data_IF_202441291129
#
_entry.id   IF_202441291129
#
_cell.length_a   1.000
_cell.length_b   1.000
_cell.length_c   1.000
_cell.angle_alpha   90.00
_cell.angle_beta   90.00
_cell.angle_gamma   90.00
#
_symmetry.space_group_name_H-M   'P 1'
#
loop_
_entity.id
_entity.type
_entity.pdbx_description
1 polymer ?
#
# COMPACT_ATOMS: atom_id res chain seq x y z
N UNK A 1 6.87 9.53 24.76
CA UNK A 1 7.30 9.91 23.61
C UNK A 1 7.87 9.01 22.22
N UNK A 2 7.24 9.24 21.12
CA UNK A 2 7.46 8.84 19.98
C UNK A 2 8.51 9.21 19.74
N UNK A 3 9.66 8.01 19.34
CA UNK A 3 10.53 8.24 18.98
C UNK A 3 10.75 8.20 17.01
N UNK A 4 10.09 6.88 17.35
CA UNK A 4 9.24 6.84 15.52
C UNK A 4 8.57 8.49 14.82
N UNK A 5 8.11 9.03 15.41
CA UNK A 5 7.64 9.93 14.92
C UNK A 5 8.44 11.34 14.66
N UNK A 6 9.53 10.81 15.57
CA UNK A 6 10.36 11.86 15.31
C UNK A 6 11.86 11.93 14.48
N UNK A 7 11.70 10.61 13.83
CA UNK A 7 12.32 10.35 12.96
C UNK A 7 12.16 11.26 11.33
N UNK A 8 13.14 11.93 10.93
CA UNK A 8 12.91 12.11 9.63
C UNK A 8 12.32 11.34 8.43
N UNK A 9 11.73 11.56 7.22
CA UNK A 9 11.46 10.78 6.21
C UNK A 9 12.34 11.04 5.25
N UNK A 10 13.36 9.79 5.21
CA UNK A 10 14.13 10.45 3.49
C UNK A 10 13.37 10.22 1.94
N UNK A 11 13.26 11.63 1.18
CA UNK A 11 12.62 11.57 0.11
C UNK A 11 13.83 10.87 -0.69
N UNK A 12 13.50 9.73 -1.92
CA UNK A 12 14.54 9.29 -2.30
C UNK A 12 14.45 10.01 -3.75
N UNK A 13 15.56 9.97 -4.83
CA UNK A 13 15.41 10.67 -6.06
C UNK A 13 14.03 10.32 -7.04
N UNK A 14 13.34 11.30 -7.03
CA UNK A 14 12.50 10.96 -8.75
C UNK A 14 10.96 10.70 -7.70
N UNK A 15 11.21 11.02 -6.36
CA UNK A 15 9.72 11.32 -5.60
C UNK A 15 9.37 12.68 -4.96
N UNK A 16 8.59 13.10 -5.23
CA UNK A 16 7.94 14.44 -5.50
C UNK A 16 7.25 14.93 -3.69
N UNK A 17 7.06 15.46 -3.05
CA UNK A 17 6.52 15.53 -1.83
C UNK A 17 5.61 17.23 -1.87
N UNK A 18 4.49 17.50 -1.88
CA UNK A 18 3.33 18.31 -1.74
C UNK A 18 2.25 18.56 -0.16
N UNK A 19 3.04 19.53 0.49
CA UNK A 19 2.68 19.73 1.75
C UNK A 19 1.43 20.88 1.57
N UNK A 20 0.16 20.97 1.92
CA UNK A 20 -0.51 21.63 2.35
C UNK A 20 -1.82 21.74 3.69
N UNK A 21 -2.19 22.58 4.28
CA UNK A 21 -2.49 22.75 5.29
C UNK A 21 -3.33 21.39 5.42
N UNK A 22 -3.22 20.60 5.98
CA UNK A 22 -3.98 19.29 6.60
C UNK A 22 -4.12 18.00 5.89
N UNK A 23 -2.77 18.73 4.76
CA UNK A 23 -2.46 17.39 3.62
C UNK A 23 -1.46 17.41 3.26
N UNK A 24 -1.04 15.68 2.98
CA UNK A 24 0.17 15.46 2.12
C UNK A 24 -0.03 14.79 1.39
N UNK A 25 1.00 14.77 -0.53
CA UNK A 25 0.32 14.35 -1.57
C UNK A 25 2.24 14.08 -2.14
N UNK A 26 1.99 13.11 -2.49
CA UNK A 26 3.28 12.50 -2.58
C UNK A 26 3.38 11.45 -4.68
N UNK A 27 4.38 12.13 -5.00
CA UNK A 27 4.48 12.01 -6.68
C UNK A 27 5.68 10.82 -6.74
N UNK A 28 5.29 10.25 -7.09
CA UNK A 28 6.38 9.07 -7.74
C UNK A 28 7.04 8.42 -9.04
N UNK A 29 7.55 7.81 -9.26
CA UNK A 29 7.30 7.49 -10.56
C UNK A 29 6.63 5.78 -10.55
N UNK A 30 6.01 5.23 -9.24
CA UNK A 30 4.84 4.28 -9.36
C UNK A 30 3.61 4.88 -9.05
N UNK A 31 3.24 6.10 -9.09
CA UNK A 31 2.03 6.65 -8.86
C UNK A 31 1.71 7.81 -8.00
N UNK A 32 0.95 8.08 -7.61
CA UNK A 32 0.64 9.66 -6.58
C UNK A 32 -0.50 8.92 -5.63
N UNK A 33 0.07 9.45 -3.90
CA UNK A 33 -0.87 9.22 -3.21
C UNK A 33 -1.24 10.34 -2.47
N UNK A 34 -2.09 10.62 -1.55
CA UNK A 34 -2.25 11.14 -0.35
C UNK A 34 -2.80 11.26 0.47
N UNK A 35 -2.66 11.87 1.78
CA UNK A 35 -2.88 11.31 3.05
C UNK A 35 -3.05 12.87 3.41
N UNK A 36 -4.31 12.71 4.33
CA UNK A 36 -4.66 14.03 5.44
C UNK A 36 -4.16 13.58 6.93
N UNK A 37 -4.01 14.79 7.87
CA UNK A 37 -3.24 14.76 8.78
C UNK A 37 -3.52 15.58 9.73
N UNK A 38 -3.85 15.22 10.99
CA UNK A 38 -4.96 16.48 12.25
C UNK A 38 -4.01 17.72 12.35
N UNK A 39 -4.90 17.93 12.63
CA UNK A 39 -4.02 20.22 12.59
C UNK A 39 -3.24 19.98 13.88
N UNK A 40 -3.14 18.73 15.05
CA UNK A 40 -2.31 19.08 15.95
C UNK A 40 -0.86 18.78 15.47
N UNK A 41 -0.94 18.12 14.43
CA UNK A 41 0.70 17.51 13.69
C UNK A 41 1.11 19.17 12.60
N UNK A 42 2.41 19.29 12.44
CA UNK A 42 2.65 20.57 11.47
C UNK A 42 3.75 19.28 10.42
N UNK A 43 3.44 19.74 9.57
CA UNK A 43 4.29 18.73 8.72
C UNK A 43 5.12 19.92 7.46
N UNK A 44 6.88 19.08 7.97
CA UNK A 44 7.14 20.50 7.09
C UNK A 44 8.06 19.41 6.19
N UNK A 45 8.44 20.24 4.79
CA UNK A 45 10.09 19.72 4.21
C UNK A 45 11.01 20.72 4.18
N UNK A 46 12.11 19.78 4.82
CA UNK A 46 13.29 20.28 4.88
C UNK A 46 14.38 19.83 4.00
N UNK A 47 15.05 20.27 2.87
CA UNK A 47 15.84 19.74 2.14
C UNK A 47 15.03 18.75 1.14
N UNK A 48 15.55 17.05 1.63
CA UNK A 48 15.18 15.99 0.80
C UNK A 48 14.27 15.49 2.13
N UNK A 49 13.95 15.97 3.50
CA UNK A 49 13.38 15.02 4.27
C UNK A 49 12.17 15.82 4.36
N UNK A 50 10.91 14.98 5.07
CA UNK A 50 9.89 15.28 5.34
C UNK A 50 9.93 15.23 7.10
N UNK A 51 9.71 16.11 8.15
CA UNK A 51 9.72 16.66 9.35
C UNK A 51 8.40 16.53 10.04
N UNK A 52 7.38 16.03 10.57
CA UNK A 52 6.59 16.04 11.33
C UNK A 52 6.57 16.35 13.41
N UNK A 53 5.70 17.37 13.31
CA UNK A 53 6.02 17.90 14.39
C UNK A 53 4.48 18.12 15.29
N UNK A 54 4.78 17.80 16.72
CA UNK A 54 3.47 17.98 17.03
C UNK A 54 3.20 18.96 17.61
N UNK A 55 2.22 19.24 18.52
CA UNK A 55 1.81 20.61 19.31
C UNK A 55 2.02 20.61 20.75
N UNK A 56 1.74 18.83 21.11
CA UNK A 56 2.00 18.99 22.00
C UNK A 56 2.48 17.09 22.53
N UNK A 57 2.24 16.71 24.00
CA UNK A 57 3.12 15.51 24.34
C UNK A 57 1.73 14.69 25.11
N UNK A 58 0.26 15.55 24.46
CA UNK A 58 -1.12 14.45 25.21
C UNK A 58 -1.01 12.85 24.65
N UNK A 59 -1.66 11.22 24.85
CA UNK A 59 -1.28 10.47 24.39
C UNK A 59 -1.97 10.30 23.00
N UNK A 60 -3.19 11.06 22.61
CA UNK A 60 -3.78 10.90 21.19
C UNK A 60 -2.57 11.84 20.40
N UNK A 61 -2.00 12.95 20.74
CA UNK A 61 -1.29 13.15 19.97
C UNK A 61 0.12 12.65 19.77
N UNK A 62 0.96 11.73 20.62
CA UNK A 62 1.96 11.18 20.38
C UNK A 62 1.31 10.08 19.53
N UNK A 63 0.30 9.38 19.68
CA UNK A 63 -0.43 8.07 18.70
C UNK A 63 -0.62 8.78 17.06
N UNK A 64 -1.39 9.85 17.09
CA UNK A 64 -0.83 10.68 15.66
C UNK A 64 0.03 10.90 15.02
N UNK A 65 1.18 11.24 16.29
CA UNK A 65 2.52 11.49 15.22
C UNK A 65 2.80 10.31 14.85
N UNK A 66 3.38 9.40 15.53
CA UNK A 66 3.51 8.11 14.92
C UNK A 66 2.81 7.61 13.61
N UNK A 67 1.64 7.50 14.02
CA UNK A 67 0.99 6.69 13.21
C UNK A 67 0.97 7.86 11.70
N UNK A 68 0.72 9.26 11.47
CA UNK A 68 1.37 9.56 10.09
C UNK A 68 2.34 9.96 9.85
N UNK A 69 3.38 9.96 10.65
CA UNK A 69 4.77 9.73 10.28
C UNK A 69 5.19 8.25 9.47
N UNK A 70 4.22 7.26 10.10
CA UNK A 70 4.06 5.81 9.36
C UNK A 70 3.86 6.00 8.05
N UNK A 71 2.04 6.44 8.24
CA UNK A 71 1.75 6.17 6.91
C UNK A 71 1.91 7.21 5.61
N UNK A 72 2.76 8.32 6.30
CA UNK A 72 3.83 8.80 5.03
C UNK A 72 4.68 8.23 4.47
N UNK A 73 5.73 7.87 5.03
CA UNK A 73 7.10 7.01 5.23
C UNK A 73 6.54 5.96 3.98
N UNK A 74 5.35 5.10 4.32
CA UNK A 74 4.64 3.94 3.28
C UNK A 74 4.27 4.76 1.95
N UNK A 75 3.84 6.03 2.07
CA UNK A 75 3.36 6.46 0.38
C UNK A 75 4.74 7.26 0.09
N UNK A 76 5.67 7.20 0.51
CA UNK A 76 7.04 7.71 -0.39
C UNK A 76 7.99 6.00 -0.70
N UNK A 77 7.82 5.37 -0.06
CA UNK A 77 8.12 3.65 -0.58
C UNK A 77 7.35 3.49 -1.26
N UNK A 78 6.12 3.64 -1.51
CA UNK A 78 5.34 3.07 -2.17
C UNK A 78 5.42 3.64 -3.63
N UNK A 79 5.64 5.34 -3.44
CA UNK A 79 5.50 5.92 -5.21
C UNK A 79 6.70 5.88 -5.42
N UNK A 80 8.40 5.09 -5.00
CA UNK A 80 9.31 5.33 -5.22
C UNK A 80 9.57 3.49 -5.46
N UNK A 81 9.17 2.72 -4.54
CA UNK A 81 9.44 1.29 -5.06
C UNK A 81 8.36 0.92 -5.30
N UNK A 82 6.85 0.68 -4.84
CA UNK A 82 5.87 0.32 -5.27
C UNK A 82 6.03 -1.16 -3.91
N UNK A 83 4.90 -2.02 -3.88
CA UNK A 83 4.60 -3.11 -2.62
C UNK A 83 4.47 -3.71 -3.33
N UNK A 84 5.01 -5.62 -3.14
CA UNK A 84 4.59 -6.45 -3.75
C UNK A 84 3.97 -7.43 -2.63
N UNK A 85 2.92 -8.04 -3.13
CA UNK A 85 2.48 -8.95 -2.39
C UNK A 85 2.56 -10.21 -3.52
N UNK A 86 2.79 -11.33 -2.58
CA UNK A 86 3.38 -12.82 -4.04
C UNK A 86 2.23 -13.99 -3.40
N UNK A 87 1.38 -14.57 -4.14
CA UNK A 87 0.18 -15.32 -3.49
C UNK A 87 0.84 -16.86 -4.12
N UNK A 88 1.00 -17.72 -3.33
CA UNK A 88 1.23 -19.05 -4.19
C UNK A 88 -0.05 -19.65 -3.95
N UNK A 89 -0.76 -20.45 -4.86
CA UNK A 89 -1.88 -20.72 -5.00
C UNK A 89 -1.65 -22.69 -5.21
N UNK A 90 -1.81 -23.23 -4.30
CA UNK A 90 -1.65 -24.29 -4.35
C UNK A 90 -3.15 -25.69 -4.77
N UNK A 91 -3.10 -26.40 -5.05
CA UNK A 91 -3.87 -27.45 -6.20
C UNK A 91 -4.92 -26.58 -6.90
N UNK A 92 -4.58 -25.35 -7.68
CA UNK A 92 -5.02 -24.65 -8.30
C UNK A 92 -4.35 -24.14 -9.59
N UNK A 93 -5.38 -23.71 -10.43
CA UNK A 93 -4.14 -23.23 -11.27
C UNK A 93 -4.84 -21.60 -12.07
N UNK A 94 -4.13 -20.80 -12.50
CA UNK A 94 -4.15 -19.08 -12.50
C UNK A 94 -3.45 -19.00 -13.57
N UNK A 95 -4.64 -18.25 -14.37
CA UNK A 95 -3.94 -17.60 -15.87
C UNK A 95 -4.27 -16.32 -15.57
N UNK A 96 -3.15 -15.26 -16.42
CA UNK A 96 -3.76 -13.73 -16.72
C UNK A 96 -4.48 -13.92 -17.71
N UNK A 97 -5.75 -13.23 -17.11
CA UNK A 97 -7.09 -12.36 -18.03
C UNK A 97 -7.20 -11.41 -18.63
N UNK A 98 -6.10 -10.26 -19.34
CA UNK A 98 -5.91 -9.10 -19.50
C UNK A 98 -5.16 -8.56 -18.31
N UNK A 99 -5.91 -7.55 -17.44
CA UNK A 99 -5.31 -7.10 -16.04
C UNK A 99 -5.88 -7.79 -14.82
N UNK A 100 -6.72 -8.70 -14.92
CA UNK A 100 -7.03 -9.79 -13.95
C UNK A 100 -6.58 -10.65 -13.91
N UNK A 101 -7.27 -12.15 -13.00
CA UNK A 101 -6.60 -13.18 -13.37
C UNK A 101 -7.77 -14.16 -12.79
N UNK A 102 -7.55 -15.29 -13.94
CA UNK A 102 -8.45 -16.37 -14.14
C UNK A 102 -7.80 -17.41 -12.98
N UNK A 103 -8.78 -17.71 -12.05
CA UNK A 103 -8.50 -18.62 -11.22
C UNK A 103 -9.66 -20.08 -11.45
N UNK A 104 -9.09 -21.43 -12.26
CA UNK A 104 -9.39 -22.20 -12.01
C UNK A 104 -9.28 -23.21 -10.42
N UNK A 105 -10.29 -23.28 -9.58
CA UNK A 105 -10.38 -23.36 -8.19
C UNK A 105 -11.32 -24.91 -8.29
N UNK A 106 -10.98 -25.87 -9.55
CA UNK A 106 -12.04 -27.27 -9.04
C UNK A 106 -12.63 -27.65 -9.67
N UNK A 107 -13.56 -26.70 -10.02
CA UNK A 107 -14.92 -26.43 -10.26
C UNK A 107 -15.20 -26.11 -11.55
N UNK A 108 -16.06 -26.60 -12.27
CA UNK A 108 -16.88 -26.01 -14.02
C UNK A 108 -16.68 -24.76 -13.95
N UNK A 109 -16.64 -23.41 -12.93
CA UNK A 109 -16.73 -22.19 -13.06
C UNK A 109 -15.46 -21.42 -12.80
N UNK A 110 -14.91 -21.07 -13.63
CA UNK A 110 -13.90 -20.44 -13.55
C UNK A 110 -13.88 -19.03 -12.77
N UNK A 111 -12.87 -18.59 -11.98
CA UNK A 111 -13.26 -17.11 -11.03
C UNK A 111 -12.44 -16.25 -11.60
N UNK A 112 -13.07 -15.02 -11.93
CA UNK A 112 -11.74 -14.32 -12.49
C UNK A 112 -12.16 -12.92 -11.17
N UNK A 113 -11.06 -12.30 -11.47
CA UNK A 113 -10.93 -11.48 -9.96
C UNK A 113 -9.90 -10.11 -10.74
N UNK A 114 -11.16 -8.98 -10.68
CA UNK A 114 -10.42 -8.00 -11.21
C UNK A 114 -9.39 -7.20 -10.40
N UNK A 115 -8.30 -6.35 -11.00
CA UNK A 115 -7.49 -5.74 -9.93
C UNK A 115 -8.61 -4.73 -9.56
N UNK A 116 -7.95 -4.30 -8.04
CA UNK A 116 -9.06 -3.13 -7.46
C UNK A 116 -7.68 -1.65 -8.27
N UNK A 117 -8.69 -0.50 -8.22
CA UNK A 117 -8.22 0.87 -8.92
C UNK A 117 -6.26 0.93 -7.80
N UNK A 118 -5.62 1.48 -8.71
CA UNK A 118 -4.28 1.33 -8.26
C UNK A 118 -3.16 0.11 -8.33
N UNK A 119 -3.05 -0.98 -8.32
CA UNK A 119 -3.38 -2.32 -8.14
C UNK A 119 -3.00 -2.96 -9.57
N UNK A 120 -1.98 -3.19 -9.58
CA UNK A 120 -1.51 -4.52 -10.78
C UNK A 120 -1.69 -5.92 -10.53
N UNK A 121 -2.25 -7.19 -11.27
CA UNK A 121 -2.14 -8.31 -10.95
C UNK A 121 -0.92 -8.99 -11.89
N UNK A 122 -0.23 -9.92 -11.81
CA UNK A 122 0.47 -10.30 -12.74
C UNK A 122 0.81 -12.21 -11.95
N UNK A 123 0.83 -12.95 -12.72
CA UNK A 123 0.29 -14.40 -12.87
C UNK A 123 2.11 -14.84 -13.21
N UNK A 124 2.81 -15.67 -12.10
CA UNK A 124 3.95 -16.29 -12.72
C UNK A 124 3.50 -17.43 -12.91
N UNK A 125 4.70 -18.42 -13.80
CA UNK A 125 3.80 -19.62 -14.01
C UNK A 125 2.57 -19.89 -14.01
N UNK A 126 1.70 -20.73 -13.22
CA UNK A 126 0.36 -21.34 -13.35
C UNK A 126 0.00 -21.05 -11.52
N UNK A 127 0.79 -20.91 -10.79
CA UNK A 127 0.29 -20.94 -9.29
C UNK A 127 0.73 -19.64 -8.41
N UNK A 128 1.39 -18.86 -8.88
CA UNK A 128 1.68 -17.73 -8.24
C UNK A 128 1.30 -16.25 -8.68
N UNK A 129 0.91 -15.26 -8.01
CA UNK A 129 -0.13 -14.04 -8.22
C UNK A 129 0.72 -13.19 -7.72
N UNK A 130 1.76 -12.27 -8.01
CA UNK A 130 2.15 -10.85 -7.64
C UNK A 130 1.39 -9.93 -7.76
N UNK A 131 0.82 -9.03 -6.46
CA UNK A 131 0.21 -8.34 -6.44
C UNK A 131 0.88 -6.82 -6.08
N UNK A 132 0.96 -5.80 -7.24
CA UNK A 132 1.68 -4.57 -6.89
C UNK A 132 0.94 -3.60 -6.95
N UNK A 133 1.38 -2.96 -6.08
CA UNK A 133 0.75 -1.24 -5.89
C UNK A 133 1.49 -0.32 -5.05
N UNK A 134 1.45 0.79 -5.57
CA UNK A 134 1.83 2.08 -4.69
C UNK A 134 0.94 2.35 -3.33
N UNK A 135 -0.23 1.65 -2.88
CA UNK A 135 -0.52 1.64 -1.54
C UNK A 135 -0.81 0.63 -1.10
N UNK A 136 0.02 0.21 0.26
CA UNK A 136 0.50 -0.69 0.52
C UNK A 136 -1.18 -1.39 1.20
N UNK A 137 -1.83 -0.69 1.55
CA UNK A 137 -3.01 -0.88 2.21
C UNK A 137 -3.83 -1.46 1.09
N UNK A 138 -3.81 -0.92 -0.20
CA UNK A 138 -4.69 -1.18 -1.38
C UNK A 138 -4.13 -2.49 -1.50
N UNK A 139 -2.92 -2.55 -1.67
CA UNK A 139 -2.34 -3.78 -2.03
C UNK A 139 -2.21 -5.19 -1.37
N UNK A 140 -2.55 -4.72 -0.08
CA UNK A 140 -2.76 -5.84 1.06
C UNK A 140 -4.22 -6.30 1.11
N UNK A 141 -5.46 -5.55 1.00
CA UNK A 141 -6.63 -5.96 0.68
C UNK A 141 -6.70 -6.60 -1.06
N UNK A 142 -6.35 -6.37 -1.96
CA UNK A 142 -6.46 -7.03 -3.19
C UNK A 142 -5.90 -8.68 -2.83
N UNK A 143 -4.98 -8.72 -2.25
CA UNK A 143 -4.04 -9.96 -1.57
C UNK A 143 -4.70 -10.85 -0.72
N UNK A 144 -5.49 -9.92 -0.05
CA UNK A 144 -6.99 -10.85 0.68
C UNK A 144 -7.91 -11.33 0.38
N UNK A 145 -8.30 -10.74 -1.24
CA UNK A 145 -9.54 -10.99 -2.15
C UNK A 145 -9.10 -11.86 -2.33
N UNK A 146 -7.99 -11.92 -3.02
CA UNK A 146 -7.72 -13.33 -3.77
C UNK A 146 -7.63 -14.54 -2.83
N UNK A 147 -7.37 -14.54 -1.92
CA UNK A 147 -7.28 -15.00 -0.47
C UNK A 147 -8.45 -15.96 -0.13
N UNK A 148 -9.78 -14.94 -0.39
CA UNK A 148 -11.19 -15.02 0.12
C UNK A 148 -11.65 -16.16 -0.83
N UNK A 149 -11.10 -15.92 -2.17
CA UNK A 149 -11.59 -16.37 -3.20
C UNK A 149 -11.50 -18.00 -3.33
N UNK A 150 -10.23 -18.12 -2.66
CA UNK A 150 -10.16 -20.07 -2.15
C UNK A 150 -10.38 -20.56 -1.46
N UNK A 151 -11.18 -19.68 -0.20
CA UNK A 151 -11.28 -20.26 1.16
C UNK A 151 -12.28 -21.06 0.90
N UNK A 152 -13.52 -20.77 0.28
CA UNK A 152 -14.40 -21.85 0.22
C UNK A 152 -14.53 -23.33 -0.02
N UNK A 153 -13.65 -23.29 -1.31
CA UNK A 153 -13.05 -24.85 -1.65
C UNK A 153 -12.30 -25.41 -0.37
N UNK A 154 -11.45 -24.93 0.58
CA UNK A 154 -11.11 -25.52 1.86
C UNK A 154 -11.91 -26.67 2.44
N UNK A 155 -12.89 -26.41 2.77
CA UNK A 155 -14.19 -26.90 3.43
C UNK A 155 -14.53 -28.16 2.29
N UNK A 156 -14.14 -28.72 1.73
CA UNK A 156 -14.77 -29.68 0.71
C UNK A 156 -13.41 -30.99 0.62
#
# INVERSE_FOLDING_TARGET
>A
MSRIGKQPILIPAGVTVDITPGMVTVHGPKGDLEQTYPKVLSVKLNEDKVIIERAGDSRPERAFHGLTRALIANMVAGVSEGFTKSLEIVGYRVQQAGSGVNMQIGYSHPVVVDPMPGVTLEVEGNNQIHVRGADKQIAGEMAARIRRVRKPDAYK
#
